data_IF_578652539858
#
_entry.id   IF_578652539858
#
_cell.length_a   1.000
_cell.length_b   1.000
_cell.length_c   1.000
_cell.angle_alpha   90.00
_cell.angle_beta   90.00
_cell.angle_gamma   90.00
#
_symmetry.space_group_name_H-M   'P 1'
#
loop_
_entity.id
_entity.type
_entity.pdbx_description
1 polymer ?
#
# COMPACT_ATOMS: atom_id res chain seq x y z
N UNK A 1 -7.81 -18.39 -9.71
CA UNK A 1 -9.15 -18.10 -9.93
C UNK A 1 -8.30 -16.38 -9.80
N UNK A 2 -8.96 -16.02 -11.20
CA UNK A 2 -9.05 -14.50 -11.49
C UNK A 2 -9.91 -14.14 -10.31
N UNK A 3 -9.61 -12.60 -10.22
CA UNK A 3 -10.63 -11.90 -9.55
C UNK A 3 -12.01 -11.99 -10.04
N UNK A 4 -12.48 -12.61 -8.64
CA UNK A 4 -14.55 -12.77 -9.42
C UNK A 4 -14.64 -11.92 -9.99
N UNK A 5 -15.94 -11.87 -10.74
CA UNK A 5 -16.54 -10.81 -11.23
C UNK A 5 -17.44 -10.11 -10.13
N UNK A 6 -17.80 -10.27 -9.00
CA UNK A 6 -18.71 -9.77 -7.98
C UNK A 6 -17.84 -8.66 -6.99
N UNK A 7 -16.52 -9.23 -6.73
CA UNK A 7 -15.58 -7.98 -6.94
C UNK A 7 -14.74 -6.93 -7.20
N UNK A 8 -14.76 -6.98 -8.55
CA UNK A 8 -14.69 -5.76 -9.78
C UNK A 8 -16.08 -5.39 -9.63
N UNK A 9 -17.28 -5.62 -9.68
CA UNK A 9 -18.50 -5.35 -9.38
C UNK A 9 -18.81 -4.16 -8.11
N UNK A 10 -18.37 -4.81 -7.11
CA UNK A 10 -18.23 -4.43 -6.05
C UNK A 10 -17.13 -2.90 -5.90
N UNK A 11 -16.08 -2.95 -6.71
CA UNK A 11 -15.21 -2.27 -6.68
C UNK A 11 -15.73 -0.99 -7.47
N UNK A 12 -16.00 -1.05 -8.77
CA UNK A 12 -17.01 -0.53 -9.51
C UNK A 12 -18.21 0.92 -8.83
N UNK A 13 -18.78 -0.35 -8.20
CA UNK A 13 -20.08 0.45 -7.08
C UNK A 13 -19.44 1.38 -6.69
N UNK A 14 -18.36 0.92 -5.69
CA UNK A 14 -17.92 2.01 -4.31
C UNK A 14 -17.07 3.18 -5.03
N UNK A 15 -16.47 2.74 -6.11
CA UNK A 15 -15.92 4.02 -7.02
C UNK A 15 -17.02 4.69 -7.42
N UNK A 16 -18.02 4.86 -8.03
CA UNK A 16 -19.03 5.43 -8.42
C UNK A 16 -19.44 6.19 -7.16
N UNK A 17 -20.20 5.67 -5.93
CA UNK A 17 -20.07 6.56 -5.26
C UNK A 17 -19.38 7.18 -4.30
N UNK A 18 -17.90 6.74 -3.92
CA UNK A 18 -16.89 7.70 -3.50
C UNK A 18 -16.67 8.81 -4.37
N UNK A 19 -16.94 9.00 -6.31
CA UNK A 19 -16.53 9.65 -7.56
C UNK A 19 -17.64 11.03 -7.46
N UNK A 20 -18.58 10.20 -6.63
CA UNK A 20 -19.82 11.26 -6.56
C UNK A 20 -20.07 12.36 -5.29
N UNK A 21 -19.53 11.83 -4.14
CA UNK A 21 -19.47 12.18 -2.51
C UNK A 21 -17.98 13.51 -2.07
N UNK A 22 -16.99 12.79 -3.29
CA UNK A 22 -16.00 13.57 -3.17
C UNK A 22 -15.71 14.93 -3.78
N UNK A 23 -16.53 15.35 -4.79
CA UNK A 23 -16.88 17.15 -5.33
C UNK A 23 -17.00 17.86 -4.30
N UNK A 24 -16.35 18.79 -3.80
CA UNK A 24 -16.40 20.09 -3.38
C UNK A 24 -15.82 19.69 -1.93
N UNK A 25 -15.28 18.33 -1.66
CA UNK A 25 -14.34 18.00 -0.06
C UNK A 25 -13.05 17.64 -0.29
N UNK A 26 -12.39 18.37 -0.66
CA UNK A 26 -10.94 17.98 -1.28
C UNK A 26 -10.24 18.49 0.13
N UNK A 27 -10.52 19.31 0.63
CA UNK A 27 -9.63 19.22 1.82
C UNK A 27 -10.38 18.59 3.33
N UNK A 28 -11.74 17.31 3.22
CA UNK A 28 -11.70 16.48 3.51
C UNK A 28 -10.76 15.36 3.47
N UNK A 29 -10.48 15.12 2.51
CA UNK A 29 -9.75 13.87 1.64
C UNK A 29 -7.84 14.13 2.12
N UNK A 30 -7.97 15.67 1.71
CA UNK A 30 -6.62 15.49 2.56
C UNK A 30 -6.50 15.69 4.09
N UNK A 31 -7.59 16.06 4.97
CA UNK A 31 -7.25 15.60 6.28
C UNK A 31 -7.59 14.12 6.24
N UNK A 32 -8.04 13.07 6.11
CA UNK A 32 -8.17 11.88 5.39
C UNK A 32 -6.92 10.76 5.25
N UNK A 33 -6.02 12.15 4.36
CA UNK A 33 -4.71 11.31 3.63
C UNK A 33 -4.04 11.29 5.31
N UNK A 34 -3.44 12.27 5.45
CA UNK A 34 -2.39 13.23 6.33
C UNK A 34 -2.99 12.21 7.48
N UNK A 35 -3.91 11.72 8.06
CA UNK A 35 -4.62 11.21 8.97
C UNK A 35 -4.16 9.39 8.96
N UNK A 36 -4.40 9.41 8.17
CA UNK A 36 -3.38 7.68 7.55
C UNK A 36 -2.28 7.65 7.13
N UNK A 37 -1.20 8.78 7.01
CA UNK A 37 -0.10 8.53 6.83
C UNK A 37 0.98 7.85 7.72
N UNK A 38 0.67 8.37 9.13
CA UNK A 38 1.22 7.86 10.10
C UNK A 38 1.06 5.74 10.15
N UNK A 39 -0.06 5.83 9.88
CA UNK A 39 -0.36 4.33 9.79
C UNK A 39 0.06 3.22 8.44
N UNK A 40 0.09 4.36 7.22
CA UNK A 40 0.39 3.71 6.22
C UNK A 40 2.00 3.29 6.55
N UNK A 41 2.87 4.42 6.80
CA UNK A 41 4.50 4.59 7.10
C UNK A 41 4.58 3.32 8.12
N UNK A 42 3.75 3.51 9.13
CA UNK A 42 4.41 2.32 10.55
C UNK A 42 4.00 0.97 9.69
N UNK A 43 2.86 0.25 8.78
CA UNK A 43 2.63 -1.10 8.65
C UNK A 43 3.79 -1.01 7.46
N UNK A 44 4.10 -0.30 7.09
CA UNK A 44 5.12 -0.56 5.28
C UNK A 44 6.24 -0.46 5.73
N UNK A 45 7.08 -0.03 7.23
CA UNK A 45 8.34 -0.56 7.78
C UNK A 45 7.97 -1.72 8.29
N UNK A 46 6.81 -2.01 8.94
CA UNK A 46 7.05 -3.27 10.33
C UNK A 46 6.90 -4.07 8.99
N UNK A 47 6.34 -4.30 8.10
CA UNK A 47 6.44 -5.56 6.83
C UNK A 47 8.18 -5.79 7.20
N UNK A 48 8.85 -4.63 6.76
CA UNK A 48 10.03 -4.55 6.45
C UNK A 48 10.98 -5.25 8.06
N UNK A 49 10.40 -4.98 8.82
CA UNK A 49 10.93 -5.22 10.66
C UNK A 49 10.85 -3.98 11.16
N UNK A 50 11.14 -3.20 11.21
CA UNK A 50 10.72 -1.81 12.00
C UNK A 50 9.74 -2.45 13.13
N UNK A 51 10.08 -1.62 14.47
CA UNK A 51 9.63 -1.88 15.65
C UNK A 51 9.02 -0.72 16.01
N UNK A 52 8.69 0.03 15.28
CA UNK A 52 7.37 1.37 15.52
C UNK A 52 6.35 0.85 15.55
N UNK A 53 5.55 1.06 16.43
CA UNK A 53 3.93 1.21 16.64
C UNK A 53 3.46 1.71 15.74
N UNK A 54 1.96 2.39 15.47
CA UNK A 54 1.34 3.10 14.65
C UNK A 54 1.90 4.93 15.53
N UNK A 55 1.25 4.77 16.76
CA UNK A 55 1.16 5.69 17.84
C UNK A 55 2.97 6.12 17.87
N UNK A 56 4.17 5.65 17.77
CA UNK A 56 5.27 5.66 17.85
C UNK A 56 5.69 6.66 16.65
N UNK A 57 5.23 6.11 15.61
CA UNK A 57 5.21 6.43 14.46
C UNK A 57 4.78 7.82 14.23
N UNK A 58 3.27 8.10 14.03
CA UNK A 58 2.67 9.77 14.85
C UNK A 58 3.78 10.27 15.13
N UNK A 59 4.14 10.35 16.72
CA UNK A 59 4.56 11.19 17.17
C UNK A 59 6.04 11.64 16.25
N UNK A 60 6.88 10.52 16.08
CA UNK A 60 8.09 10.95 15.00
C UNK A 60 7.50 11.86 13.60
N UNK A 61 6.38 11.79 12.99
CA UNK A 61 5.76 12.53 12.16
C UNK A 61 5.77 13.85 12.58
N UNK A 62 5.00 14.15 13.65
CA UNK A 62 4.66 15.12 14.54
C UNK A 62 5.52 16.04 15.32
N UNK A 63 7.18 15.13 15.15
CA UNK A 63 8.13 15.50 15.96
C UNK A 63 8.46 15.54 17.52
N UNK A 64 7.06 15.08 17.79
CA UNK A 64 7.09 14.89 19.70
C UNK A 64 7.74 13.92 19.85
N UNK A 65 7.99 13.77 21.16
CA UNK A 65 8.99 12.53 21.84
C UNK A 65 8.31 11.79 21.88
N UNK A 66 8.91 10.18 21.49
CA UNK A 66 8.67 8.99 22.12
C UNK A 66 9.38 8.55 23.42
N UNK A 67 8.42 7.91 24.17
CA UNK A 67 8.71 7.58 25.27
C UNK A 67 9.50 6.52 25.90
N UNK A 68 10.21 5.62 24.87
CA UNK A 68 11.32 4.35 24.91
C UNK A 68 12.66 4.99 23.73
N UNK A 69 13.33 4.49 23.87
CA UNK A 69 14.90 4.55 22.73
C UNK A 69 14.36 3.64 22.02
N UNK A 70 14.62 4.80 20.54
CA UNK A 70 14.17 4.49 19.35
C UNK A 70 15.36 4.17 18.60
N UNK A 71 15.59 3.51 17.76
CA UNK A 71 17.10 3.59 16.46
C UNK A 71 16.94 4.62 15.79
N UNK A 72 18.13 6.12 15.70
CA UNK A 72 18.25 6.54 14.79
C UNK A 72 17.46 6.58 13.29
N UNK A 73 18.18 4.78 12.71
CA UNK A 73 17.83 4.68 11.35
C UNK A 73 15.84 4.36 11.80
N UNK A 74 15.40 3.93 12.25
CA UNK A 74 13.79 4.09 12.56
C UNK A 74 13.32 5.14 12.16
N UNK A 75 13.88 6.06 12.93
CA UNK A 75 13.68 7.88 12.60
C UNK A 75 13.44 8.07 11.65
N UNK A 76 14.20 8.04 10.73
CA UNK A 76 14.98 8.73 9.19
C UNK A 76 13.63 7.53 8.78
N UNK A 77 13.97 6.05 8.59
CA UNK A 77 13.07 5.40 7.50
C UNK A 77 11.18 5.99 7.60
N UNK A 78 10.90 6.70 9.10
CA UNK A 78 9.27 7.21 9.00
C UNK A 78 9.49 8.35 8.41
N UNK A 79 10.65 8.95 8.34
CA UNK A 79 10.52 10.60 8.26
C UNK A 79 10.31 10.13 6.12
N UNK A 80 11.46 9.62 6.19
CA UNK A 80 11.42 9.49 4.64
C UNK A 80 10.68 8.88 3.88
N UNK A 81 10.05 7.67 4.67
CA UNK A 81 8.88 6.90 3.96
C UNK A 81 7.75 7.99 3.73
N UNK A 82 7.18 9.03 4.81
CA UNK A 82 6.15 9.99 4.76
C UNK A 82 6.32 11.31 3.76
N UNK A 83 8.09 11.85 3.67
CA UNK A 83 8.05 12.11 2.60
C UNK A 83 7.79 12.05 1.12
N UNK A 84 8.14 10.63 0.93
CA UNK A 84 8.06 10.26 -0.59
C UNK A 84 6.54 9.78 -0.61
N UNK A 85 5.68 9.46 0.36
CA UNK A 85 4.00 9.69 0.05
C UNK A 85 3.56 10.91 -0.05
N UNK A 86 4.16 11.87 0.01
CA UNK A 86 4.24 13.28 0.08
C UNK A 86 4.32 13.86 -1.18
N UNK A 87 5.69 13.21 -1.77
CA UNK A 87 5.97 13.40 -3.14
C UNK A 87 5.14 12.93 -4.45
N UNK A 88 4.92 11.66 -3.51
CA UNK A 88 3.37 11.31 -4.80
C UNK A 88 2.29 11.91 -4.86
N UNK A 89 1.78 12.40 -3.94
CA UNK A 89 0.45 12.62 -3.68
C UNK A 89 0.26 14.22 -4.46
N UNK A 90 1.85 14.75 -4.38
CA UNK A 90 1.85 16.55 -4.76
C UNK A 90 2.48 15.93 -6.33
N UNK A 91 2.17 15.03 -6.53
CA UNK A 91 2.79 15.04 -8.19
C UNK A 91 2.19 13.80 -8.89
N UNK A 92 0.87 14.03 -9.04
CA UNK A 92 -0.21 12.57 -9.42
C UNK A 92 -0.29 13.03 -10.76
N UNK A 93 -0.58 13.81 -11.42
CA UNK A 93 -0.45 14.24 -12.51
C UNK A 93 0.70 14.62 -13.41
N UNK A 94 1.95 14.87 -12.54
CA UNK A 94 3.07 15.44 -13.17
C UNK A 94 4.33 14.45 -14.33
N UNK A 95 3.41 12.88 -13.89
CA UNK A 95 5.19 12.12 -14.10
C UNK A 95 3.93 10.43 -14.31
N UNK A 96 4.97 10.04 -15.39
CA UNK A 96 4.72 8.57 -16.23
C UNK A 96 5.61 7.99 -15.02
N UNK A 97 5.36 6.58 -14.87
CA UNK A 97 6.01 5.78 -13.73
C UNK A 97 7.40 5.60 -14.98
N UNK A 98 8.60 5.66 -14.41
CA UNK A 98 9.93 5.60 -15.14
C UNK A 98 11.08 5.19 -14.16
N UNK A 99 12.00 4.81 -14.85
CA UNK A 99 13.66 4.57 -14.35
C UNK A 99 13.77 5.75 -13.29
N UNK A 100 13.95 7.02 -13.76
CA UNK A 100 14.22 8.39 -13.55
C UNK A 100 13.95 8.60 -12.16
N UNK A 101 12.40 8.51 -11.66
CA UNK A 101 11.46 8.50 -10.97
C UNK A 101 11.53 7.33 -10.01
N UNK A 102 11.63 6.33 -10.13
CA UNK A 102 12.03 5.10 -9.10
C UNK A 102 13.01 5.61 -8.54
N UNK A 103 14.42 5.92 -9.08
CA UNK A 103 15.28 6.38 -8.46
C UNK A 103 15.53 7.28 -7.84
N UNK A 104 14.98 8.74 -7.94
CA UNK A 104 14.23 9.78 -7.48
C UNK A 104 13.69 8.96 -5.64
N UNK A 105 12.25 7.86 -6.19
CA UNK A 105 11.89 7.80 -4.89
C UNK A 105 13.08 7.25 -3.63
N UNK A 106 13.41 5.87 -4.38
CA UNK A 106 14.77 5.42 -3.43
C UNK A 106 15.86 6.32 -3.06
N UNK A 107 16.05 7.54 -3.77
CA UNK A 107 17.19 8.28 -2.95
C UNK A 107 16.31 8.66 -1.83
N UNK A 108 15.06 9.57 -1.77
CA UNK A 108 14.43 9.64 -1.34
C UNK A 108 14.32 9.49 0.63
N UNK A 109 14.08 8.02 0.29
CA UNK A 109 13.55 6.77 1.06
C UNK A 109 15.08 6.27 1.77
N UNK A 110 16.06 6.60 1.13
CA UNK A 110 17.71 6.01 1.83
C UNK A 110 18.33 7.39 2.50
N UNK A 111 18.18 8.42 2.12
CA UNK A 111 18.94 9.36 2.13
C UNK A 111 18.90 9.67 4.16
N UNK A 112 20.61 9.80 4.32
CA UNK A 112 20.70 9.81 5.70
C UNK A 112 20.35 8.50 6.43
N UNK A 113 20.20 7.11 5.58
CA UNK A 113 20.15 5.96 6.30
C UNK A 113 20.88 4.95 5.52
N UNK A 114 21.41 5.04 4.27
CA UNK A 114 22.53 4.53 3.22
C UNK A 114 22.48 5.34 2.17
N UNK A 115 23.17 6.40 2.25
CA UNK A 115 23.60 7.59 1.05
C UNK A 115 24.50 6.44 0.22
N UNK A 116 25.03 5.44 0.11
CA UNK A 116 26.18 4.84 -0.60
C UNK A 116 25.27 4.22 -1.87
N UNK A 117 23.99 3.28 -1.32
CA UNK A 117 22.93 2.81 -2.83
C UNK A 117 21.57 3.77 -2.30
N UNK A 118 21.87 4.97 -2.32
CA UNK A 118 20.52 5.80 -2.10
C UNK A 118 20.02 6.20 -3.94
N UNK A 119 19.06 6.08 -4.61
CA UNK A 119 18.86 6.28 -5.90
C UNK A 119 19.57 5.86 -7.30
N UNK A 120 20.21 4.42 -6.58
CA UNK A 120 20.95 3.39 -7.99
C UNK A 120 20.80 2.02 -7.86
N UNK A 121 20.21 1.71 -8.59
CA UNK A 121 20.27 0.03 -8.95
C UNK A 121 21.33 -0.69 -8.09
N UNK A 122 21.06 -1.99 -7.88
CA UNK A 122 22.12 -2.75 -7.34
C UNK A 122 23.46 -2.60 -8.72
N UNK A 123 24.77 -2.70 -8.48
CA UNK A 123 26.12 -3.11 -8.93
C UNK A 123 26.20 -4.48 -9.15
N UNK A 124 27.32 -4.71 -10.50
CA UNK A 124 27.97 -6.02 -10.29
C UNK A 124 28.31 -6.20 -9.15
N UNK A 125 28.03 -7.69 -8.58
CA UNK A 125 28.53 -7.99 -7.50
C UNK A 125 27.71 -7.89 -6.28
N UNK A 126 26.67 -6.92 -6.24
CA UNK A 126 25.77 -6.83 -5.25
C UNK A 126 24.56 -8.02 -5.58
N UNK A 127 24.91 -9.16 -4.76
CA UNK A 127 23.76 -9.99 -4.82
C UNK A 127 22.35 -9.66 -3.42
N UNK A 128 21.32 -10.05 -3.93
CA UNK A 128 19.85 -9.88 -2.57
C UNK A 128 19.57 -10.93 -2.81
N UNK A 129 19.19 -11.66 -2.16
CA UNK A 129 18.41 -12.91 -1.37
C UNK A 129 17.06 -12.24 -0.70
N UNK A 130 15.56 -12.63 -1.15
CA UNK A 130 14.61 -12.46 -0.42
C UNK A 130 14.00 -14.13 -0.03
N UNK A 131 14.20 -14.30 1.28
CA UNK A 131 13.61 -15.32 1.30
C UNK A 131 14.52 -16.80 0.92
N UNK A 132 13.50 -17.64 0.35
CA UNK A 132 14.39 -18.47 -1.30
C UNK A 132 14.79 -18.04 -2.31
N UNK A 133 14.20 -16.81 -2.82
CA UNK A 133 14.00 -16.02 -3.48
C UNK A 133 15.70 -15.59 -3.77
N UNK A 134 16.43 -15.62 -5.08
CA UNK A 134 18.16 -15.00 -5.74
C UNK A 134 17.58 -14.01 -6.43
N UNK A 135 17.40 -12.87 -6.26
CA UNK A 135 17.49 -12.10 -6.99
C UNK A 135 17.98 -11.75 -8.40
N UNK A 136 17.61 -11.71 -9.54
CA UNK A 136 18.31 -11.83 -10.74
C UNK A 136 20.30 -10.95 -10.84
N UNK A 137 20.53 -11.46 -11.37
CA UNK A 137 22.14 -10.43 -11.20
C UNK A 137 21.81 -9.19 -12.05
N UNK A 138 22.69 -7.98 -11.19
CA UNK A 138 22.63 -7.13 -11.46
C UNK A 138 22.88 -5.82 -12.73
N UNK A 139 23.56 -7.05 -14.01
CA UNK A 139 23.36 -6.69 -15.16
C UNK A 139 22.56 -6.56 -16.03
N UNK A 140 21.55 -7.39 -15.88
CA UNK A 140 19.67 -6.92 -16.25
C UNK A 140 18.84 -6.46 -15.53
N UNK A 141 19.09 -5.83 -14.52
CA UNK A 141 18.30 -5.38 -13.59
C UNK A 141 17.74 -4.17 -14.70
N UNK A 142 18.37 -2.90 -15.39
CA UNK A 142 17.93 -2.10 -16.60
C UNK A 142 17.07 -2.69 -17.45
N UNK A 143 17.41 -3.40 -18.58
CA UNK A 143 16.82 -4.27 -19.06
C UNK A 143 15.27 -4.93 -19.01
N UNK A 144 15.57 -5.64 -17.29
CA UNK A 144 14.08 -6.42 -16.60
C UNK A 144 13.36 -5.08 -16.06
N UNK A 145 13.66 -3.75 -15.78
CA UNK A 145 12.83 -2.53 -15.32
C UNK A 145 12.18 -2.32 -16.55
N UNK A 146 13.29 -1.65 -17.73
CA UNK A 146 12.92 -1.13 -19.33
C UNK A 146 11.89 -2.15 -19.47
N UNK A 147 11.62 -3.27 -19.52
CA UNK A 147 10.73 -4.71 -19.94
C UNK A 147 9.17 -4.17 -19.18
N UNK A 148 9.59 -4.21 -17.92
CA UNK A 148 7.95 -3.74 -16.81
C UNK A 148 7.53 -2.75 -17.33
N UNK A 149 7.99 -1.41 -17.32
CA UNK A 149 7.77 -0.51 -17.87
C UNK A 149 6.80 -0.25 -18.96
N UNK A 150 7.49 -1.12 -20.08
CA UNK A 150 7.25 -1.15 -21.23
C UNK A 150 5.92 -2.16 -21.01
N UNK A 151 5.79 -3.15 -21.05
CA UNK A 151 4.71 -4.10 -20.12
C UNK A 151 3.89 -3.33 -19.56
N UNK A 152 3.64 -2.54 -18.35
CA UNK A 152 2.58 -1.81 -17.96
C UNK A 152 2.13 -0.72 -19.11
N UNK A 153 3.02 0.17 -19.79
CA UNK A 153 2.49 0.87 -20.36
C UNK A 153 1.43 0.53 -21.84
N UNK A 154 2.00 -0.71 -22.13
CA UNK A 154 1.13 -1.10 -23.29
C UNK A 154 0.11 -2.26 -23.08
N UNK A 155 -0.21 -2.69 -22.42
CA UNK A 155 -1.12 -3.67 -21.69
C UNK A 155 -2.66 -2.63 -21.35
N UNK A 156 -3.50 -2.83 -21.77
CA UNK A 156 -4.61 -2.28 -22.12
C UNK A 156 -5.89 -2.91 -21.60
N UNK A 157 -6.07 -4.01 -22.21
CA UNK A 157 -7.27 -5.17 -21.91
C UNK A 157 -6.73 -5.89 -20.25
N UNK A 158 -6.48 -5.41 -19.41
CA UNK A 158 -6.16 -6.14 -18.49
C UNK A 158 -7.26 -5.18 -17.02
N UNK A 159 -7.61 -5.88 -16.37
CA UNK A 159 -8.31 -5.32 -14.78
C UNK A 159 -7.27 -4.52 -14.30
N UNK A 160 -7.69 -2.80 -13.87
CA UNK A 160 -6.58 -2.62 -13.69
C UNK A 160 -5.66 -3.05 -12.51
N UNK A 161 -6.41 -3.78 -11.07
CA UNK A 161 -5.76 -4.43 -10.02
C UNK A 161 -4.78 -5.63 -10.24
N UNK A 162 -5.12 -6.18 -11.68
CA UNK A 162 -4.52 -7.28 -12.11
C UNK A 162 -3.32 -6.73 -12.74
N UNK A 163 -3.43 -5.56 -13.50
CA UNK A 163 -1.94 -4.39 -14.13
C UNK A 163 -1.21 -4.41 -13.28
N UNK A 164 -1.81 -3.64 -11.59
CA UNK A 164 -0.99 -3.35 -10.37
C UNK A 164 -0.18 -4.29 -9.75
N UNK A 165 -1.17 -5.53 -9.68
CA UNK A 165 -0.69 -6.62 -9.20
C UNK A 165 0.78 -7.30 -9.48
N UNK A 166 0.07 -7.04 -11.27
CA UNK A 166 1.62 -7.54 -11.96
C UNK A 166 3.06 -7.12 -11.90
N UNK A 167 2.57 -5.40 -12.27
CA UNK A 167 3.67 -4.55 -12.26
C UNK A 167 4.51 -4.78 -10.67
N UNK A 168 3.55 -4.75 -9.60
CA UNK A 168 4.69 -4.89 -8.03
C UNK A 168 5.22 -6.05 -7.71
N UNK A 169 4.35 -7.14 -8.48
CA UNK A 169 5.00 -8.65 -8.60
C UNK A 169 6.67 -9.04 -9.14
N UNK A 170 6.17 -8.78 -10.29
CA UNK A 170 7.21 -8.32 -11.09
C UNK A 170 8.34 -7.26 -10.80
N UNK A 171 8.11 -6.26 -9.97
CA UNK A 171 9.15 -5.44 -9.66
C UNK A 171 10.36 -6.46 -8.26
N UNK A 172 9.50 -6.94 -7.42
CA UNK A 172 9.82 -7.17 -6.22
C UNK A 172 10.72 -8.83 -6.79
N UNK A 173 10.32 -9.15 -7.85
CA UNK A 173 11.12 -10.13 -8.67
C UNK A 173 12.20 -10.08 -8.85
N UNK A 174 12.50 -8.34 -9.30
CA UNK A 174 14.02 -8.16 -10.01
C UNK A 174 14.57 -7.55 -8.89
N UNK A 175 13.71 -7.22 -8.16
CA UNK A 175 14.39 -6.54 -6.77
C UNK A 175 15.46 -5.64 -7.20
N UNK A 176 14.82 -4.50 -7.78
CA UNK A 176 16.62 -3.72 -8.07
C UNK A 176 17.64 -3.08 -7.04
N UNK A 177 17.41 -2.99 -6.48
CA UNK A 177 17.49 -2.21 -5.31
C UNK A 177 18.31 -3.43 -3.81
N UNK A 178 19.43 -2.58 -3.59
CA UNK A 178 20.12 -3.24 -2.39
C UNK A 178 18.85 -3.54 -1.15
N UNK A 179 17.93 -2.49 -0.69
CA UNK A 179 17.48 -2.61 0.49
C UNK A 179 16.26 -1.54 -0.22
N UNK A 180 15.19 -1.68 0.85
CA UNK A 180 13.80 -0.39 0.40
C UNK A 180 13.05 -1.05 -0.93
N UNK A 181 13.61 -2.06 -1.31
CA UNK A 181 12.65 -2.74 -2.48
C UNK A 181 10.80 -2.66 -2.23
N UNK A 182 10.65 -3.59 -0.87
CA UNK A 182 9.27 -3.58 -0.84
C UNK A 182 8.62 -2.35 -0.55
N UNK A 183 9.57 -1.21 0.44
CA UNK A 183 8.56 0.18 0.45
C UNK A 183 8.16 0.92 -0.82
N UNK A 184 9.37 0.53 -1.66
CA UNK A 184 8.83 1.17 -2.66
C UNK A 184 8.13 0.80 -3.55
N UNK A 185 8.06 -0.73 -3.70
CA UNK A 185 7.11 -0.86 -4.47
C UNK A 185 5.38 -0.99 -3.84
N UNK A 186 5.00 -0.91 -3.01
CA UNK A 186 4.12 -0.38 -2.06
C UNK A 186 3.87 0.70 -2.10
N UNK A 187 4.93 2.12 -2.44
CA UNK A 187 4.34 3.25 -3.09
C UNK A 187 4.29 3.54 -4.26
N UNK A 188 4.51 2.54 -5.37
CA UNK A 188 4.41 2.77 -6.53
C UNK A 188 2.97 2.17 -6.85
N UNK A 189 2.31 0.74 -5.83
CA UNK A 189 0.92 0.46 -5.67
C UNK A 189 -0.15 1.81 -5.93
N UNK A 190 0.63 2.70 -5.07
CA UNK A 190 -0.55 3.66 -4.28
C UNK A 190 -0.58 5.35 -5.30
N UNK A 191 0.64 5.44 -6.01
CA UNK A 191 0.98 6.23 -6.77
C UNK A 191 0.34 5.65 -8.04
N UNK A 192 -0.10 4.20 -8.58
CA UNK A 192 -1.25 3.95 -9.40
C UNK A 192 -2.26 3.94 -9.38
N UNK A 193 -2.38 3.61 -8.23
CA UNK A 193 -4.00 4.02 -7.56
C UNK A 193 -4.48 5.57 -7.73
N UNK A 194 -3.51 6.22 -7.45
CA UNK A 194 -4.24 7.63 -7.13
C UNK A 194 -4.56 8.06 -8.45
N UNK A 195 -3.24 7.76 -9.41
CA UNK A 195 -3.45 7.98 -11.10
C UNK A 195 -4.39 7.52 -11.77
N UNK A 196 -5.21 6.68 -10.89
CA UNK A 196 -6.34 5.86 -11.56
C UNK A 196 -7.39 6.93 -10.89
N UNK A 197 -7.37 7.98 -9.92
CA UNK A 197 -8.28 8.17 -9.11
C UNK A 197 -8.81 7.48 -8.28
N UNK A 198 -8.34 6.34 -7.67
CA UNK A 198 -8.67 5.63 -6.49
C UNK A 198 -7.66 6.02 -5.06
N UNK A 199 -8.40 6.11 -4.09
CA UNK A 199 -8.03 6.29 -2.85
C UNK A 199 -6.45 5.36 -2.54
N UNK A 200 -5.50 5.82 -1.94
CA UNK A 200 -4.55 4.66 -1.29
C UNK A 200 -5.02 3.98 -0.43
N UNK A 201 -4.47 2.74 -0.27
CA UNK A 201 -4.42 1.85 0.26
C UNK A 201 -3.35 1.60 1.61
N UNK A 202 -3.64 0.48 2.26
CA UNK A 202 -2.78 0.39 3.13
C UNK A 202 -2.52 -1.69 3.34
N UNK A 203 -1.25 -1.86 3.61
CA UNK A 203 -1.09 -3.29 3.38
C UNK A 203 -0.67 -3.27 4.27
N UNK A 204 -1.10 -4.39 5.63
CA UNK A 204 -0.76 -4.25 6.87
C UNK A 204 0.08 -5.26 7.15
N UNK A 205 0.75 -4.89 8.38
CA UNK A 205 1.86 -5.93 8.81
C UNK A 205 1.24 -6.94 9.09
N UNK A 206 0.16 -7.27 10.24
CA UNK A 206 -0.92 -8.11 10.55
C UNK A 206 -1.32 -8.97 9.46
N UNK A 207 -1.29 -8.87 8.30
CA UNK A 207 -1.52 -9.71 7.02
C UNK A 207 -0.56 -9.66 6.23
N UNK A 208 0.64 -9.82 6.87
CA UNK A 208 1.60 -9.97 5.87
C UNK A 208 2.54 -11.42 5.23
N UNK A 209 1.53 -12.00 5.90
CA UNK A 209 1.54 -13.49 5.48
C UNK A 209 1.03 -14.02 4.01
N UNK A 210 -0.29 -13.40 4.12
CA UNK A 210 -0.89 -13.80 2.55
C UNK A 210 -0.21 -12.64 1.36
N UNK A 211 0.35 -11.52 1.74
CA UNK A 211 1.10 -10.40 0.87
C UNK A 211 1.95 -11.13 0.13
N UNK A 212 3.09 -11.97 1.30
CA UNK A 212 4.05 -12.93 1.10
C UNK A 212 3.99 -14.24 0.32
N UNK A 213 2.80 -14.55 0.30
CA UNK A 213 2.35 -16.22 0.04
C UNK A 213 1.92 -15.17 -1.21
N UNK A 214 2.01 -14.59 -2.10
CA UNK A 214 1.52 -13.89 -3.28
C UNK A 214 2.54 -13.66 -4.05
N UNK A 215 4.07 -13.47 -3.26
CA UNK A 215 5.04 -13.91 -4.28
C UNK A 215 5.63 -15.05 -4.56
N UNK A 216 5.07 -15.94 -3.82
CA UNK A 216 5.44 -17.65 -3.92
C UNK A 216 4.97 -18.20 -5.01
N UNK A 217 3.12 -17.60 -4.73
CA UNK A 217 2.27 -18.60 -5.89
C UNK A 217 2.75 -17.36 -7.22
N UNK A 218 3.34 -16.42 -7.11
CA UNK A 218 4.10 -15.92 -8.90
C UNK A 218 4.99 -16.40 -9.64
N UNK A 219 6.21 -16.63 -8.28
CA UNK A 219 7.41 -17.30 -8.80
C UNK A 219 6.95 -18.73 -9.12
N UNK A 220 6.15 -19.91 -8.39
CA UNK A 220 5.81 -21.00 -8.33
C UNK A 220 4.98 -21.41 -9.27
N UNK A 221 4.20 -20.61 -10.12
CA UNK A 221 3.05 -20.78 -11.10
C UNK A 221 3.83 -20.85 -12.48
N UNK A 222 4.49 -21.09 -13.26
CA UNK A 222 4.37 -21.27 -14.89
C UNK A 222 3.77 -20.16 -15.44
N UNK A 223 2.86 -19.99 -15.32
CA UNK A 223 1.72 -18.75 -15.84
C UNK A 223 1.94 -17.47 -14.75
N UNK A 224 3.16 -17.37 -14.10
CA UNK A 224 3.49 -15.76 -13.76
C UNK A 224 1.68 -15.34 -12.84
N UNK A 225 1.11 -16.45 -11.46
CA UNK A 225 -0.73 -15.36 -11.49
C UNK A 225 -0.29 -14.64 -10.30
N UNK A 226 -1.20 -14.21 -10.66
CA UNK A 226 -1.42 -12.71 -9.86
C UNK A 226 -2.26 -12.75 -8.75
N UNK A 227 -3.19 -13.75 -8.42
CA UNK A 227 -4.55 -13.95 -7.91
C UNK A 227 -4.59 -13.22 -6.53
N UNK A 228 -3.35 -14.06 -5.72
CA UNK A 228 -3.67 -13.67 -4.73
C UNK A 228 -3.19 -12.02 -3.85
N UNK A 229 -2.39 -11.51 -4.49
CA UNK A 229 -1.91 -10.31 -4.90
C UNK A 229 -3.23 -9.37 -5.21
N UNK A 230 -3.41 -9.66 -6.52
CA UNK A 230 -5.22 -8.81 -6.41
C UNK A 230 -6.26 -8.97 -5.54
N UNK A 231 -6.55 -10.45 -4.84
CA UNK A 231 -7.25 -10.38 -3.65
C UNK A 231 -6.54 -9.25 -2.19
N UNK A 232 -5.54 -9.25 -2.32
CA UNK A 232 -4.18 -8.58 -1.33
C UNK A 232 -5.01 -7.17 -1.55
N UNK A 233 -4.92 -6.23 -2.77
CA UNK A 233 -4.72 -4.72 -3.17
C UNK A 233 -6.64 -5.06 -3.08
N UNK A 234 -7.16 -5.63 -3.85
CA UNK A 234 -8.81 -5.35 -3.97
C UNK A 234 -9.71 -5.02 -2.36
N UNK A 235 -9.15 -6.14 -1.24
CA UNK A 235 -9.56 -6.25 0.40
C UNK A 235 -8.83 -4.68 0.65
N UNK A 236 -8.14 -4.68 0.42
CA UNK A 236 -7.28 -3.17 0.95
C UNK A 236 -8.22 -2.06 0.40
N UNK A 237 -8.42 -1.97 -0.83
CA UNK A 237 -8.79 -1.03 -1.94
C UNK A 237 -10.50 -0.63 -1.20
N UNK A 238 -10.99 -1.81 -1.08
CA UNK A 238 -12.41 -2.09 -0.47
C UNK A 238 -12.81 -1.71 0.27
N UNK A 239 -11.89 -2.15 1.90
CA UNK A 239 -11.45 -0.96 2.97
C UNK A 239 -10.94 0.69 3.04
N UNK A 240 -10.29 0.73 2.30
CA UNK A 240 -10.23 2.08 1.22
C UNK A 240 -11.56 3.10 1.60
N UNK A 241 -12.74 2.54 0.04
CA UNK A 241 -13.74 2.67 -0.06
C UNK A 241 -14.51 3.03 1.07
N UNK A 242 -14.65 2.11 2.43
CA UNK A 242 -15.48 1.89 3.43
C UNK A 242 -15.27 3.31 4.17
N UNK A 243 -13.93 3.59 4.27
CA UNK A 243 -13.84 4.65 5.03
C UNK A 243 -13.89 5.74 4.57
N UNK A 244 -13.73 6.32 3.60
CA UNK A 244 -14.02 7.35 2.99
C UNK A 244 -15.12 7.92 2.79
N UNK A 245 -15.85 6.63 2.11
CA UNK A 245 -17.81 7.22 1.95
C UNK A 245 -18.06 7.42 3.00
N UNK A 246 -17.56 6.59 4.67
CA UNK A 246 -18.30 7.03 5.62
C UNK A 246 -18.20 8.21 6.40
N UNK A 247 -16.93 8.44 6.12
CA UNK A 247 -16.14 10.36 6.50
C UNK A 247 -17.45 11.47 5.92
N UNK A 248 -17.39 11.05 4.39
CA UNK A 248 -18.06 12.06 3.14
C UNK A 248 -19.12 11.83 3.35
N UNK A 249 -19.69 10.95 3.93
CA UNK A 249 -21.14 10.96 4.37
C UNK A 249 -21.79 11.64 5.68
N UNK A 250 -20.51 12.17 6.41
CA UNK A 250 -20.67 12.17 7.57
C UNK A 250 -21.01 11.42 8.74
N UNK A 251 -21.24 10.39 8.63
CA UNK A 251 -21.20 9.21 9.68
C UNK A 251 -20.33 8.94 10.31
N UNK A 252 -20.69 8.92 11.74
CA UNK A 252 -19.94 8.64 12.95
C UNK A 252 -19.50 7.33 12.78
N UNK A 253 -18.36 7.12 13.29
CA UNK A 253 -17.02 6.06 12.92
C UNK A 253 -17.39 5.05 14.35
N UNK A 254 -18.10 4.33 14.72
CA UNK A 254 -18.01 3.54 15.83
C UNK A 254 -17.50 2.35 15.93
N UNK A 255 -16.67 1.70 16.94
CA UNK A 255 -15.76 0.12 16.93
C UNK A 255 -16.65 -1.07 16.95
N UNK A 256 -16.69 -1.56 16.25
CA UNK A 256 -16.99 -2.68 15.63
C UNK A 256 -17.69 -3.61 16.79
N UNK A 257 -16.49 -3.75 17.93
CA UNK A 257 -17.61 -4.15 19.26
C UNK A 257 -18.53 -2.79 19.80
N UNK A 258 -18.77 -1.92 19.57
CA UNK A 258 -19.59 -0.92 19.98
C UNK A 258 -21.33 -1.44 18.95
N UNK A 259 -20.64 -1.71 17.52
CA UNK A 259 -21.80 -2.11 16.43
C UNK A 259 -22.41 -3.41 17.14
N UNK A 260 -21.39 -4.49 17.11
CA UNK A 260 -21.84 -6.06 17.79
C UNK A 260 -23.10 -5.69 18.74
N UNK A 261 -22.84 -4.73 19.76
CA UNK A 261 -23.99 -4.20 20.89
C UNK A 261 -25.06 -4.14 20.49
N UNK A 262 -25.20 -2.91 18.84
CA UNK A 262 -26.27 -2.55 18.80
C UNK A 262 -27.40 -3.25 17.98
N UNK A 263 -26.37 -4.48 17.09
CA UNK A 263 -26.88 -5.03 15.97
C UNK A 263 -27.12 -6.43 16.99
N UNK A 264 -26.62 -6.55 18.08
CA UNK A 264 -27.07 -7.95 18.75
C UNK A 264 -26.30 -9.42 18.15
N UNK A 265 -25.55 -8.91 17.05
CA UNK A 265 -24.67 -10.14 16.44
C UNK A 265 -23.14 -10.48 17.27
N UNK A 266 -22.90 -11.74 16.77
CA UNK A 266 -21.83 -12.41 18.12
C UNK A 266 -20.44 -11.14 16.97
N UNK A 267 -19.46 -10.72 18.45
CA UNK A 267 -18.08 -10.05 17.67
C UNK A 267 -17.19 -10.87 16.57
N UNK A 268 -17.10 -11.79 16.70
CA UNK A 268 -16.88 -12.95 15.89
C UNK A 268 -16.92 -13.16 14.54
N UNK A 269 -18.58 -12.96 14.53
CA UNK A 269 -19.25 -13.33 13.07
C UNK A 269 -18.67 -11.46 12.27
N UNK A 270 -18.99 -10.69 13.10
CA UNK A 270 -18.67 -9.41 12.66
C UNK A 270 -17.39 -8.90 12.19
N UNK A 271 -16.44 -9.52 12.64
CA UNK A 271 -14.96 -9.30 12.61
C UNK A 271 -14.39 -10.00 11.49
N UNK A 272 -14.79 -11.43 11.17
CA UNK A 272 -15.34 -12.42 9.62
C UNK A 272 -15.44 -11.51 8.58
N UNK A 273 -17.13 -10.70 8.70
CA UNK A 273 -17.16 -10.09 8.04
C UNK A 273 -16.49 -8.59 7.48
N UNK A 274 -15.80 -7.78 8.53
CA UNK A 274 -15.29 -6.94 8.49
C UNK A 274 -13.82 -7.63 7.75
N UNK A 275 -13.38 -8.89 8.50
CA UNK A 275 -12.07 -9.31 7.04
C UNK A 275 -11.96 -9.49 5.52
N UNK A 276 -13.79 -9.86 5.64
CA UNK A 276 -13.99 -10.12 3.92
C UNK A 276 -14.16 -8.90 3.35
N UNK A 277 -14.93 -7.63 3.97
CA UNK A 277 -15.48 -7.00 3.52
C UNK A 277 -16.71 -7.25 2.59
N UNK A 278 -17.46 -7.82 3.38
CA UNK A 278 -18.89 -8.36 3.63
C UNK A 278 -19.83 -6.89 3.95
N UNK A 279 -19.16 -6.17 4.63
CA UNK A 279 -19.62 -5.26 5.73
C UNK A 279 -18.95 -3.89 5.49
N UNK A 280 -19.79 -2.91 5.46
CA UNK A 280 -18.76 -1.24 5.52
C UNK A 280 -18.09 -1.03 6.11
N UNK A 281 -17.04 -1.99 6.50
CA UNK A 281 -15.97 -2.20 8.10
C UNK A 281 -15.10 -1.56 7.69
N UNK A 282 -13.97 -0.83 7.97
CA UNK A 282 -12.89 -0.43 7.97
C UNK A 282 -11.71 -0.15 9.22
N UNK A 283 -10.51 0.20 9.34
CA UNK A 283 -9.53 -0.18 10.51
C UNK A 283 -9.23 1.62 10.42
N UNK A 284 -8.79 2.39 11.59
CA UNK A 284 -8.26 2.88 12.06
C UNK A 284 -7.24 3.19 12.88
N UNK A 285 -5.90 3.08 12.81
CA UNK A 285 -5.14 2.45 13.71
C UNK A 285 -5.12 1.63 13.91
N UNK A 286 -5.61 0.60 12.86
CA UNK A 286 -5.75 -0.93 13.34
C UNK A 286 -6.80 -1.28 14.30
N UNK A 287 -7.55 -0.54 14.50
CA UNK A 287 -9.04 -0.83 15.20
C UNK A 287 -10.27 -0.93 14.45
N UNK A 288 -10.70 -2.17 14.03
CA UNK A 288 -11.92 -1.92 13.69
C UNK A 288 -12.82 -0.69 13.81
N UNK A 289 -13.53 -0.63 12.49
CA UNK A 289 -15.07 0.52 12.47
C UNK A 289 -15.75 0.09 11.89
N UNK A 290 -17.07 1.07 11.98
CA UNK A 290 -17.83 0.83 10.83
C UNK A 290 -18.39 2.92 10.76
N UNK A 291 -19.19 2.94 10.04
CA UNK A 291 -19.92 4.09 10.14
C UNK A 291 -21.59 3.79 9.95
N UNK A 292 -22.15 4.70 11.00
CA UNK A 292 -23.50 4.58 11.44
C UNK A 292 -24.20 5.94 11.07
N UNK A 293 -25.37 6.06 10.86
CA UNK A 293 -26.13 7.46 10.52
C UNK A 293 -25.84 8.07 11.87
N UNK A 294 -25.70 9.88 12.32
CA UNK A 294 -26.01 10.28 13.15
C UNK A 294 -27.20 9.80 13.63
#
# INVERSE_FOLDING_TARGET
MVLSQDIKQKIDVLKCEYDSLKKDKESLLNILFEAELSESVSNSNAIEGSTLSIAETEKILMELEVARKVSVREVFEAKNLAKVFEYIKNNISARSIDKEWMLLLHKMLLTDIKDDIAGRFRKQHEYVRVGSHIAPASEHIEAMIQALLLEYSSVHNLYFLEKISRFHLEFENVHPFNDGNGRIGRVIINYQLMQLGFPIIIIRDKEKDAYYDSFKEYRDSRKKKSNLMEKVLSLALIESFHKRIAYLKGQRAIRLSEYAKITKEKPSVLLNKAKRQTISAFREKGVWKIGVEK
#
